data_IF_474022142738
#
_entry.id   IF_474022142738
#
_cell.length_a   1.000
_cell.length_b   1.000
_cell.length_c   1.000
_cell.angle_alpha   90.00
_cell.angle_beta   90.00
_cell.angle_gamma   90.00
#
_symmetry.space_group_name_H-M   'P 1'
#
loop_
_entity.id
_entity.type
_entity.pdbx_description
1 polymer ?
#
# COMPACT_ATOMS: atom_id res chain seq x y z
N UNK A 1 -27.04 -11.55 -5.74
CA UNK A 1 -26.83 -10.24 -4.70
C UNK A 1 -24.98 -9.86 -5.23
N UNK A 2 -24.71 -9.22 -6.32
CA UNK A 2 -23.34 -8.85 -5.73
C UNK A 2 -23.63 -8.04 -4.99
N UNK A 3 -22.60 -7.47 -4.42
CA UNK A 3 -22.41 -6.64 -3.44
C UNK A 3 -21.63 -5.53 -4.04
N UNK A 4 -21.82 -4.32 -4.56
CA UNK A 4 -21.15 -3.43 -5.62
C UNK A 4 -20.31 -2.47 -4.60
N UNK A 5 -19.17 -3.07 -4.08
CA UNK A 5 -18.33 -2.26 -3.16
C UNK A 5 -17.84 -1.36 -3.60
N UNK A 6 -18.50 0.45 -3.03
CA UNK A 6 -18.11 1.48 -3.45
C UNK A 6 -16.30 1.68 -3.84
N UNK A 7 -16.19 1.94 -5.17
CA UNK A 7 -14.73 2.21 -5.51
C UNK A 7 -13.91 2.70 -4.17
N UNK A 8 -12.15 2.28 -4.44
CA UNK A 8 -11.62 2.59 -3.18
C UNK A 8 -11.33 3.96 -3.41
N UNK A 9 -11.56 5.27 -4.34
CA UNK A 9 -11.42 6.59 -3.91
C UNK A 9 -12.52 7.26 -3.34
N UNK A 10 -13.71 6.48 -3.60
CA UNK A 10 -15.45 6.90 -2.99
C UNK A 10 -14.85 6.97 -1.35
N UNK A 11 -14.38 6.11 -1.13
CA UNK A 11 -14.16 5.25 0.05
C UNK A 11 -12.78 6.92 0.69
N UNK A 12 -12.52 6.91 0.34
CA UNK A 12 -10.79 7.52 0.32
C UNK A 12 -11.88 9.08 0.68
N UNK A 13 -12.46 9.52 0.37
CA UNK A 13 -13.22 11.02 -0.12
C UNK A 13 -13.88 11.10 1.01
N UNK A 14 -14.74 10.21 1.15
CA UNK A 14 -15.17 9.99 2.56
C UNK A 14 -14.78 9.89 3.56
N UNK A 15 -13.67 9.57 4.03
CA UNK A 15 -12.54 9.59 4.83
C UNK A 15 -12.17 10.54 5.43
N UNK A 16 -11.65 11.28 4.04
CA UNK A 16 -11.06 12.81 4.31
C UNK A 16 -12.36 13.94 4.75
N UNK A 17 -13.49 13.96 4.38
CA UNK A 17 -14.78 14.45 4.10
C UNK A 17 -14.95 14.57 5.79
N UNK A 18 -14.78 13.45 6.70
CA UNK A 18 -15.24 12.64 7.77
C UNK A 18 -14.02 13.53 8.58
N UNK A 19 -12.89 13.31 8.67
CA UNK A 19 -11.56 13.97 9.14
C UNK A 19 -11.67 15.69 8.92
N UNK A 20 -11.52 16.14 8.15
CA UNK A 20 -12.05 17.40 8.44
C UNK A 20 -13.41 18.02 8.97
N UNK A 21 -14.56 17.17 9.49
CA UNK A 21 -15.28 17.93 10.17
C UNK A 21 -15.12 17.38 11.33
N UNK A 22 -14.28 16.74 11.52
CA UNK A 22 -13.92 16.48 13.32
C UNK A 22 -12.82 17.35 13.16
N UNK A 23 -12.00 17.83 12.53
CA UNK A 23 -11.08 18.70 12.43
C UNK A 23 -11.80 20.11 12.98
N UNK A 24 -12.53 20.60 11.74
CA UNK A 24 -13.43 21.32 12.09
C UNK A 24 -13.88 21.68 13.83
N UNK A 25 -14.93 20.86 14.29
CA UNK A 25 -15.38 20.51 15.17
C UNK A 25 -14.28 20.91 16.45
N UNK A 26 -13.15 20.22 16.37
CA UNK A 26 -11.71 20.27 17.08
C UNK A 26 -11.37 21.97 17.68
N UNK A 27 -11.28 22.80 16.38
CA UNK A 27 -10.83 24.28 16.44
C UNK A 27 -12.23 25.03 17.28
N UNK A 28 -13.69 24.72 17.11
CA UNK A 28 -14.27 25.36 17.13
C UNK A 28 -14.85 25.38 18.45
N UNK A 29 -14.18 25.56 19.57
CA UNK A 29 -14.11 25.35 21.16
C UNK A 29 -13.38 27.17 21.45
N UNK A 30 -14.89 28.27 21.24
CA UNK A 30 -14.66 29.21 22.54
C UNK A 30 -16.16 29.35 22.73
N UNK A 31 -16.19 28.31 23.71
CA UNK A 31 -17.62 28.42 24.37
C UNK A 31 -18.22 29.59 24.96
N UNK A 32 -19.30 30.04 24.47
CA UNK A 32 -20.09 31.21 25.02
C UNK A 32 -21.28 30.58 25.61
N UNK A 33 -21.21 31.40 27.41
CA UNK A 33 -21.92 31.52 27.92
C UNK A 33 -23.46 30.81 27.60
N UNK A 34 -23.73 29.36 28.37
CA UNK A 34 -25.28 29.14 28.63
C UNK A 34 -24.93 28.70 30.30
N UNK A 35 -26.30 29.06 30.97
CA UNK A 35 -26.25 29.01 32.42
C UNK A 35 -27.11 27.98 32.99
N UNK A 36 -26.61 27.01 33.05
CA UNK A 36 -26.93 26.06 34.17
C UNK A 36 -25.81 25.40 35.30
N UNK A 37 -25.80 26.09 36.95
CA UNK A 37 -24.76 25.45 37.51
C UNK A 37 -24.14 24.10 37.59
N UNK A 38 -22.91 24.06 38.12
CA UNK A 38 -22.18 22.73 38.87
C UNK A 38 -20.68 22.93 38.22
N UNK A 39 -20.05 23.21 39.73
CA UNK A 39 -18.45 22.92 39.58
C UNK A 39 -17.03 23.18 39.08
N UNK A 40 -16.00 23.93 39.37
CA UNK A 40 -15.26 24.44 38.74
C UNK A 40 -14.56 23.13 38.34
N UNK A 41 -14.39 22.86 36.76
CA UNK A 41 -12.71 21.85 36.85
C UNK A 41 -11.94 22.62 36.01
N UNK A 42 -11.09 23.24 37.35
CA UNK A 42 -10.04 24.40 36.89
C UNK A 42 -8.97 23.17 35.32
N UNK A 43 -8.80 23.72 34.34
CA UNK A 43 -7.90 23.38 33.72
C UNK A 43 -6.64 23.93 34.66
N UNK A 44 -5.55 22.92 34.26
CA UNK A 44 -4.14 23.19 34.11
C UNK A 44 -3.39 22.75 32.90
N UNK A 45 -2.83 23.51 32.45
CA UNK A 45 -1.67 23.57 31.75
C UNK A 45 -0.38 22.59 32.52
N UNK A 46 0.29 22.55 31.57
CA UNK A 46 1.81 21.90 31.41
C UNK A 46 1.85 21.87 32.91
N UNK A 47 2.19 20.70 33.79
CA UNK A 47 2.31 20.33 34.63
C UNK A 47 2.91 18.65 34.89
N UNK A 48 4.43 18.59 34.96
CA UNK A 48 5.19 17.38 34.80
C UNK A 48 4.53 17.12 36.53
N UNK A 49 3.63 16.43 37.09
CA UNK A 49 3.10 16.32 38.19
C UNK A 49 3.99 15.07 38.47
N UNK A 50 4.38 15.27 39.17
CA UNK A 50 5.33 13.50 40.11
C UNK A 50 3.88 13.09 40.18
N UNK A 51 3.58 11.44 39.55
CA UNK A 51 2.66 10.82 39.27
C UNK A 51 2.75 10.29 41.38
N UNK A 52 2.41 10.32 42.39
CA UNK A 52 2.71 9.75 43.74
C UNK A 52 1.94 8.59 43.06
N UNK A 53 2.65 7.17 42.99
CA UNK A 53 2.65 6.20 43.13
C UNK A 53 2.18 5.39 44.50
N UNK A 54 1.17 6.29 45.17
CA UNK A 54 0.63 5.96 46.48
C UNK A 54 -0.64 4.78 46.09
N UNK A 55 -0.84 3.34 46.84
CA UNK A 55 -1.83 2.47 45.84
C UNK A 55 -3.06 2.73 46.30
N UNK A 56 -3.46 4.20 46.97
CA UNK A 56 -4.63 5.40 46.92
C UNK A 56 -5.03 6.08 45.92
N UNK A 57 -4.21 6.02 45.38
CA UNK A 57 -4.20 7.42 44.43
C UNK A 57 -4.48 6.48 42.98
N UNK A 58 -3.53 5.30 42.68
CA UNK A 58 -3.65 4.52 42.11
C UNK A 58 -5.17 3.71 41.61
N UNK A 59 -5.74 3.37 42.37
CA UNK A 59 -6.64 3.31 41.86
C UNK A 59 -8.23 4.40 41.39
N UNK A 60 -7.54 5.82 41.42
CA UNK A 60 -8.36 6.80 40.55
C UNK A 60 -8.19 6.84 39.01
N UNK A 61 -7.23 5.78 38.56
CA UNK A 61 -6.32 6.14 37.45
C UNK A 61 -5.89 4.98 36.56
N UNK A 62 -6.65 3.77 37.38
CA UNK A 62 -6.22 2.62 36.95
C UNK A 62 -7.79 1.91 36.19
N UNK A 63 -7.50 1.38 35.11
CA UNK A 63 -8.63 0.58 34.52
C UNK A 63 -9.18 -0.62 35.25
N UNK A 64 -10.08 -1.45 35.38
CA UNK A 64 -10.33 -2.63 36.01
C UNK A 64 -9.79 -3.54 35.26
N UNK A 65 -9.17 -4.42 35.66
CA UNK A 65 -8.32 -5.73 35.48
C UNK A 65 -9.00 -6.22 34.40
N UNK A 66 -10.71 -6.86 34.17
CA UNK A 66 -10.93 -7.84 33.43
C UNK A 66 -11.13 -6.51 32.15
N UNK A 67 -11.02 -5.39 31.85
CA UNK A 67 -11.31 -4.56 30.83
C UNK A 67 -10.00 -5.01 29.72
N UNK A 68 -9.00 -4.66 30.81
CA UNK A 68 -7.51 -4.85 30.41
C UNK A 68 -7.20 -6.24 29.82
N UNK A 69 -7.54 -7.33 30.48
CA UNK A 69 -7.46 -8.46 30.13
C UNK A 69 -8.01 -8.71 28.67
N UNK A 70 -9.32 -8.15 28.12
CA UNK A 70 -10.40 -8.69 27.39
C UNK A 70 -9.27 -7.53 26.01
N UNK A 71 -9.33 -6.41 26.47
CA UNK A 71 -8.59 -5.55 25.44
C UNK A 71 -7.06 -6.23 25.21
N UNK A 72 -6.47 -6.60 25.68
CA UNK A 72 -5.14 -7.42 25.40
C UNK A 72 -5.52 -8.81 24.48
N UNK A 73 -6.20 -9.52 24.60
CA UNK A 73 -6.77 -10.60 24.02
C UNK A 73 -6.77 -10.29 22.41
N UNK A 74 -7.98 -9.52 22.62
CA UNK A 74 -8.38 -8.84 21.24
C UNK A 74 -7.78 -7.94 20.31
N UNK A 75 -6.73 -7.32 21.19
CA UNK A 75 -5.11 -7.06 20.60
C UNK A 75 -4.21 -8.12 20.38
N UNK A 76 -3.94 -9.05 21.19
CA UNK A 76 -3.19 -9.94 20.79
C UNK A 76 -3.89 -11.02 19.48
N UNK A 77 -5.21 -11.06 19.10
CA UNK A 77 -5.18 -11.68 17.94
C UNK A 77 -5.29 -11.24 16.97
N UNK A 78 -5.41 -9.84 16.70
CA UNK A 78 -4.97 -8.84 16.02
C UNK A 78 -3.89 -8.40 15.37
N UNK A 79 -3.05 -8.43 16.19
CA UNK A 79 -1.22 -8.66 16.25
C UNK A 79 -0.81 -10.11 14.89
N UNK A 80 -1.64 -11.15 15.25
CA UNK A 80 -1.44 -12.69 14.98
C UNK A 80 -1.96 -12.77 13.29
N UNK A 81 -3.37 -11.70 13.24
CA UNK A 81 -3.31 -11.60 11.79
C UNK A 81 -3.09 -10.68 11.30
N UNK A 82 -2.36 -9.61 11.66
CA UNK A 82 -1.52 -8.98 11.02
C UNK A 82 -0.18 -9.49 10.46
N UNK A 83 0.46 -10.17 11.62
CA UNK A 83 2.05 -11.33 11.02
C UNK A 83 1.24 -12.38 9.73
N UNK A 84 0.39 -12.88 9.86
CA UNK A 84 -0.33 -13.64 8.90
C UNK A 84 -0.36 -13.11 7.22
N UNK A 85 -0.88 -11.65 7.22
CA UNK A 85 -0.85 -10.87 6.29
C UNK A 85 0.26 -10.19 5.83
N UNK A 86 1.28 -10.10 6.52
CA UNK A 86 2.64 -9.41 5.98
C UNK A 86 3.39 -10.86 5.47
N UNK A 87 3.41 -11.96 6.06
CA UNK A 87 3.91 -13.46 5.17
C UNK A 87 3.54 -13.21 4.04
N UNK A 88 2.11 -13.22 3.90
CA UNK A 88 1.39 -13.52 2.78
C UNK A 88 1.79 -12.89 1.53
N UNK A 89 1.61 -11.26 2.09
CA UNK A 89 2.09 -10.01 1.29
C UNK A 89 3.84 -10.33 0.83
N UNK A 90 4.84 -10.77 1.95
CA UNK A 90 5.60 -10.84 1.39
C UNK A 90 6.31 -12.30 0.11
N UNK A 91 5.28 -13.30 0.69
CA UNK A 91 5.26 -14.18 -0.60
C UNK A 91 5.07 -13.74 -1.84
N UNK A 92 3.98 -13.12 -1.59
CA UNK A 92 3.40 -12.47 -3.41
C UNK A 92 4.70 -11.80 -4.04
N UNK A 93 4.89 -10.88 -3.23
CA UNK A 93 5.97 -10.07 -3.63
C UNK A 93 7.23 -10.84 -4.13
N UNK A 94 8.22 -11.86 -3.53
CA UNK A 94 9.05 -12.25 -4.42
C UNK A 94 8.26 -13.46 -5.26
N UNK A 95 7.28 -14.14 -5.73
CA UNK A 95 6.51 -14.77 -6.54
C UNK A 95 6.64 -13.54 -7.92
N UNK A 96 6.13 -12.17 -7.46
CA UNK A 96 6.00 -11.24 -8.66
C UNK A 96 7.14 -10.93 -9.09
N UNK A 97 8.66 -10.91 -8.69
CA UNK A 97 9.55 -10.28 -8.61
C UNK A 97 10.78 -11.16 -9.48
N UNK A 98 9.86 -12.68 -9.21
CA UNK A 98 10.79 -14.11 -9.48
C UNK A 98 10.16 -13.54 -11.32
N UNK A 99 9.00 -13.68 -11.32
CA UNK A 99 7.78 -13.40 -12.83
C UNK A 99 8.89 -12.51 -13.81
N UNK A 100 8.49 -11.48 -12.72
CA UNK A 100 9.66 -10.13 -13.69
C UNK A 100 10.99 -10.22 -14.51
N UNK A 101 12.05 -11.10 -13.36
CA UNK A 101 12.95 -11.33 -13.64
C UNK A 101 12.82 -12.90 -15.09
N UNK A 102 12.19 -12.94 -14.57
CA UNK A 102 11.77 -14.42 -15.89
C UNK A 102 11.28 -14.06 -17.16
N UNK A 103 10.20 -13.22 -17.03
CA UNK A 103 10.17 -12.57 -18.24
C UNK A 103 10.91 -11.77 -19.16
N UNK A 104 11.88 -10.72 -18.19
CA UNK A 104 12.81 -9.74 -18.76
C UNK A 104 13.87 -10.90 -19.80
N UNK A 105 14.11 -12.08 -19.15
CA UNK A 105 15.01 -12.97 -19.45
C UNK A 105 14.61 -13.53 -20.86
N UNK A 106 13.47 -14.00 -21.03
CA UNK A 106 12.60 -14.38 -22.45
C UNK A 106 13.14 -13.01 -23.75
N UNK A 107 12.18 -11.98 -22.94
CA UNK A 107 12.70 -10.60 -24.22
C UNK A 107 14.27 -10.50 -24.17
N UNK A 108 14.64 -10.89 -23.57
CA UNK A 108 16.47 -10.38 -24.05
C UNK A 108 16.69 -11.61 -25.26
N UNK A 109 16.30 -12.75 -24.77
CA UNK A 109 16.22 -14.00 -25.97
C UNK A 109 15.65 -13.80 -26.68
N UNK A 110 14.75 -13.51 -26.78
CA UNK A 110 14.05 -13.15 -28.46
C UNK A 110 14.90 -12.06 -29.08
N UNK A 111 15.13 -10.73 -28.83
CA UNK A 111 16.12 -10.07 -29.20
C UNK A 111 17.81 -10.03 -29.79
N UNK A 112 18.02 -11.02 -28.93
CA UNK A 112 19.73 -11.32 -29.30
C UNK A 112 19.34 -12.94 -30.06
N UNK A 113 18.77 -12.88 -30.73
CA UNK A 113 18.28 -14.17 -31.73
C UNK A 113 18.97 -13.92 -33.29
N UNK A 114 20.03 -14.50 -33.13
CA UNK A 114 20.41 -13.92 -34.62
C UNK A 114 19.73 -14.50 -36.04
N UNK A 115 19.11 -13.23 -36.60
CA UNK A 115 18.98 -13.22 -37.59
C UNK A 115 19.50 -13.96 -39.19
N UNK A 116 20.01 -15.41 -39.07
CA UNK A 116 20.62 -15.92 -39.69
C UNK A 116 20.40 -16.55 -41.24
N UNK A 117 18.88 -16.78 -41.25
CA UNK A 117 17.86 -16.66 -42.39
C UNK A 117 17.97 -15.35 -43.46
N UNK A 118 17.62 -14.32 -42.93
CA UNK A 118 18.34 -12.86 -44.11
C UNK A 118 19.16 -12.29 -44.80
N UNK A 119 20.09 -12.39 -44.19
CA UNK A 119 21.54 -12.73 -44.69
C UNK A 119 21.48 -13.88 -45.75
N UNK A 120 21.32 -15.01 -45.77
CA UNK A 120 21.37 -16.15 -46.67
C UNK A 120 20.30 -15.60 -47.79
N UNK A 121 19.09 -15.00 -47.43
CA UNK A 121 18.12 -14.90 -48.96
C UNK A 121 18.61 -13.79 -49.44
N UNK A 122 19.38 -13.02 -49.26
CA UNK A 122 19.90 -11.59 -49.69
C UNK A 122 20.82 -11.75 -50.33
N UNK A 123 21.56 -12.98 -50.06
CA UNK A 123 22.65 -13.31 -50.69
C UNK A 123 22.37 -13.89 -51.94
N UNK A 124 21.26 -14.74 -52.07
CA UNK A 124 20.29 -15.70 -53.11
C UNK A 124 20.03 -14.85 -54.05
N UNK A 125 19.53 -13.26 -53.41
CA UNK A 125 19.13 -12.53 -54.66
C UNK A 125 20.22 -11.66 -54.89
N UNK A 126 21.17 -11.78 -54.72
CA UNK A 126 22.06 -10.44 -55.07
C UNK A 126 22.82 -11.63 -56.34
N UNK A 127 23.07 -13.20 -56.20
CA UNK A 127 24.04 -13.76 -57.06
C UNK A 127 22.71 -14.07 -57.75
N UNK A 128 22.03 -13.90 -57.91
CA UNK A 128 20.94 -14.23 -59.38
C UNK A 128 20.39 -13.53 -60.45
N UNK A 129 21.20 -11.68 -59.93
CA UNK A 129 20.90 -10.94 -60.53
C UNK A 129 21.91 -10.74 -61.58
N UNK A 130 23.23 -11.03 -61.01
CA UNK A 130 24.42 -11.27 -61.38
C UNK A 130 24.56 -12.37 -63.22
N UNK A 131 24.16 -13.11 -62.90
CA UNK A 131 23.61 -14.44 -64.11
C UNK A 131 23.29 -14.03 -65.31
N UNK A 132 22.23 -12.97 -65.48
CA UNK A 132 21.80 -12.60 -66.41
C UNK A 132 22.63 -11.61 -67.61
N UNK A 133 23.43 -10.54 -67.17
CA UNK A 133 24.04 -10.09 -67.41
C UNK A 133 24.96 -9.92 -69.06
N UNK A 134 25.46 -11.53 -69.02
CA UNK A 134 26.73 -11.82 -69.99
C UNK A 134 26.56 -12.94 -71.28
N UNK A 135 24.65 -13.01 -71.69
CA UNK A 135 23.95 -13.54 -72.65
C UNK A 135 23.17 -12.55 -74.03
N UNK A 136 24.32 -11.55 -74.41
CA UNK A 136 23.64 -10.84 -75.11
C UNK A 136 25.13 -10.49 -76.11
N UNK A 137 25.43 -11.39 -77.22
CA UNK A 137 26.47 -11.45 -77.85
C UNK A 137 26.48 -12.71 -79.07
N UNK A 138 25.31 -12.75 -80.12
CA UNK A 138 25.45 -13.86 -80.84
C UNK A 138 25.20 -13.20 -82.17
N UNK A 139 26.21 -13.90 -83.50
CA UNK A 139 25.81 -13.37 -84.80
C UNK A 139 25.86 -12.19 -85.14
#
# INVERSE_FOLDING_TARGET
MAATEEPILSRIDRLDNMLRQLEVIRGCNPSPKSSCASTPTSGSDGHVSSTDFSPKSLEKHCRPIEFVMMETEVKGTMIERLNQVEDRMLKLCLQLEEELVAKKKEEEKKMNSPKKGFKQLVKQCVKARGKYSTNNKQA
#
